data_IF_397792911207
#
_entry.id   IF_397792911207
#
_cell.length_a   1.000
_cell.length_b   1.000
_cell.length_c   1.000
_cell.angle_alpha   90.00
_cell.angle_beta   90.00
_cell.angle_gamma   90.00
#
_symmetry.space_group_name_H-M   'P 1'
#
loop_
_entity.id
_entity.type
_entity.pdbx_description
1 polymer ?
#
# COMPACT_ATOMS: atom_id res chain seq x y z
N UNK A 1 14.38 -17.76 -6.67
CA UNK A 1 15.25 -16.78 -7.32
C UNK A 1 14.61 -16.26 -8.79
N UNK A 2 14.09 -15.01 -9.08
CA UNK A 2 13.67 -14.02 -9.58
C UNK A 2 15.05 -13.56 -10.31
N UNK A 3 15.43 -13.17 -11.67
CA UNK A 3 16.14 -12.00 -12.47
C UNK A 3 14.60 -11.17 -13.13
N UNK A 4 15.37 -9.95 -13.53
CA UNK A 4 14.14 -9.26 -13.95
C UNK A 4 14.92 -8.66 -15.11
N UNK A 5 14.18 -8.42 -16.35
CA UNK A 5 14.38 -7.61 -17.54
C UNK A 5 13.12 -6.20 -17.65
N UNK A 6 13.93 -5.76 -18.15
CA UNK A 6 12.96 -4.66 -18.94
C UNK A 6 13.08 -4.26 -20.12
N UNK A 7 12.01 -4.08 -20.83
CA UNK A 7 11.45 -3.63 -22.39
C UNK A 7 10.76 -2.63 -22.76
N UNK A 8 11.55 -1.40 -22.94
CA UNK A 8 11.41 -0.72 -23.48
C UNK A 8 9.98 -0.28 -24.90
N UNK A 9 9.13 0.94 -24.72
CA UNK A 9 8.18 1.42 -25.78
C UNK A 9 8.50 0.88 -26.69
N UNK A 10 9.98 1.20 -27.59
CA UNK A 10 10.31 0.83 -28.49
C UNK A 10 11.06 -0.86 -28.76
N UNK A 11 10.80 -1.39 -27.85
CA UNK A 11 11.45 -2.64 -28.37
C UNK A 11 12.95 -2.93 -27.43
N UNK A 12 13.18 -1.97 -27.16
CA UNK A 12 15.02 -2.07 -27.07
C UNK A 12 14.52 -3.02 -25.26
N UNK A 13 15.31 -3.62 -25.12
CA UNK A 13 15.51 -4.94 -23.76
C UNK A 13 16.86 -4.80 -22.89
N UNK A 14 16.51 -5.13 -21.78
CA UNK A 14 17.90 -4.63 -20.93
C UNK A 14 17.54 -6.12 -20.14
N UNK A 15 18.79 -6.77 -19.73
CA UNK A 15 18.64 -7.67 -18.83
C UNK A 15 19.23 -8.87 -19.20
N UNK A 16 18.65 -10.43 -18.04
CA UNK A 16 18.26 -10.28 -17.33
C UNK A 16 19.38 -9.10 -16.02
N UNK A 17 18.84 -8.36 -15.54
CA UNK A 17 19.75 -7.50 -14.25
C UNK A 17 20.62 -8.68 -13.04
N UNK A 18 21.32 -9.20 -13.48
CA UNK A 18 22.22 -9.97 -12.33
C UNK A 18 22.27 -9.56 -11.41
N UNK A 19 21.88 -10.67 -10.33
CA UNK A 19 21.42 -11.07 -8.58
C UNK A 19 22.56 -10.48 -8.37
N UNK A 20 23.55 -10.27 -8.67
CA UNK A 20 25.47 -9.90 -8.23
C UNK A 20 25.56 -8.63 -7.87
N UNK A 21 24.68 -7.63 -8.37
CA UNK A 21 25.39 -6.44 -8.55
C UNK A 21 23.93 -5.22 -7.91
N UNK A 22 24.12 -5.18 -6.74
CA UNK A 22 23.65 -4.89 -5.71
C UNK A 22 22.87 -3.46 -6.47
N UNK A 23 23.76 -2.48 -6.77
CA UNK A 23 23.43 -1.23 -7.35
C UNK A 23 24.07 -1.41 -8.60
N UNK A 24 23.05 -0.26 -10.01
CA UNK A 24 23.57 -0.65 -11.32
C UNK A 24 22.45 0.39 -12.23
N UNK A 25 22.86 0.64 -12.97
CA UNK A 25 22.42 1.96 -14.04
C UNK A 25 22.21 1.34 -15.68
N UNK A 26 21.13 1.52 -16.47
CA UNK A 26 21.25 1.37 -17.90
C UNK A 26 20.41 2.88 -18.27
N UNK A 27 20.85 2.60 -19.48
CA UNK A 27 20.20 4.13 -20.69
C UNK A 27 19.80 3.54 -21.28
N UNK A 28 18.40 3.42 -21.81
CA UNK A 28 17.52 3.58 -23.16
C UNK A 28 17.92 4.80 -23.98
N UNK A 29 18.90 4.00 -25.20
CA UNK A 29 18.88 5.35 -25.85
C UNK A 29 18.17 5.50 -26.72
N UNK A 30 17.23 5.17 -27.20
CA UNK A 30 15.82 5.46 -28.03
C UNK A 30 15.13 6.65 -27.30
N UNK A 31 14.73 6.03 -26.04
CA UNK A 31 13.81 7.01 -24.74
C UNK A 31 14.69 7.62 -24.38
N UNK A 32 15.68 7.85 -24.14
CA UNK A 32 16.82 8.92 -23.56
C UNK A 32 16.81 8.45 -22.27
N UNK A 33 15.87 7.07 -21.59
CA UNK A 33 15.91 6.77 -20.31
C UNK A 33 16.47 6.24 -19.41
N UNK A 34 17.08 6.92 -18.09
CA UNK A 34 17.56 5.91 -17.24
C UNK A 34 16.97 5.34 -16.59
N UNK A 35 17.47 4.17 -15.95
CA UNK A 35 16.77 3.31 -15.35
C UNK A 35 18.38 2.89 -14.58
N UNK A 36 17.60 3.53 -12.69
CA UNK A 36 18.90 2.50 -11.62
C UNK A 36 18.07 2.08 -11.31
N UNK A 37 18.57 0.71 -10.82
CA UNK A 37 17.92 -0.48 -10.05
C UNK A 37 18.94 -0.72 -8.94
N UNK A 38 18.35 -1.11 -7.62
CA UNK A 38 18.55 -1.25 -6.67
C UNK A 38 18.12 -2.60 -6.03
N UNK A 39 19.19 -4.02 -6.49
CA UNK A 39 18.64 -5.43 -5.97
C UNK A 39 18.90 -5.93 -4.70
N UNK A 40 18.07 -6.52 -3.64
CA UNK A 40 18.54 -7.31 -2.68
C UNK A 40 18.12 -8.24 -2.80
N UNK A 41 18.66 -9.43 -2.68
CA UNK A 41 18.46 -10.88 -2.60
C UNK A 41 17.70 -11.16 -1.39
N UNK A 42 18.16 -10.77 -0.29
CA UNK A 42 17.49 -11.03 0.84
C UNK A 42 17.45 -9.65 1.54
N UNK A 43 16.24 -9.53 2.12
CA UNK A 43 15.84 -8.69 3.05
C UNK A 43 15.36 -9.24 4.71
N UNK A 44 16.12 -9.25 5.58
CA UNK A 44 16.49 -9.88 6.16
C UNK A 44 15.33 -10.15 7.44
N UNK A 45 14.35 -8.71 7.35
CA UNK A 45 13.27 -9.00 7.92
C UNK A 45 11.75 -9.69 7.52
N UNK A 46 12.10 -10.43 5.92
CA UNK A 46 11.00 -10.71 5.32
C UNK A 46 11.26 -11.95 4.81
N UNK A 47 12.79 -12.05 4.44
CA UNK A 47 13.15 -13.46 3.41
C UNK A 47 12.97 -13.39 2.16
N UNK A 48 12.72 -12.50 1.83
CA UNK A 48 12.16 -11.87 0.64
C UNK A 48 13.18 -10.86 -0.60
N UNK A 49 13.14 -11.64 -1.66
CA UNK A 49 13.86 -10.62 -2.79
C UNK A 49 12.71 -8.85 -3.03
N UNK A 50 14.23 -7.98 -3.08
CA UNK A 50 13.65 -6.90 -3.44
C UNK A 50 14.03 -6.07 -4.35
N UNK A 51 13.53 -5.46 -5.31
CA UNK A 51 14.06 -4.90 -6.98
C UNK A 51 13.39 -3.63 -7.03
N UNK A 52 14.10 -2.51 -6.83
CA UNK A 52 13.44 -0.95 -7.04
C UNK A 52 13.90 -0.50 -7.75
N UNK A 53 13.26 0.12 -9.11
CA UNK A 53 13.47 0.33 -10.10
C UNK A 53 13.34 1.79 -10.38
N UNK A 54 14.37 2.71 -10.61
CA UNK A 54 13.82 4.49 -10.49
C UNK A 54 14.42 4.90 -11.89
N UNK A 55 12.98 5.03 -12.78
CA UNK A 55 13.06 5.69 -13.78
C UNK A 55 13.17 7.14 -14.41
N UNK A 56 14.41 7.67 -14.32
CA UNK A 56 14.55 9.13 -15.00
C UNK A 56 14.23 9.73 -16.47
N UNK A 57 13.25 10.22 -16.30
CA UNK A 57 12.70 10.70 -18.53
C UNK A 57 12.23 9.83 -18.53
N UNK A 58 11.24 8.85 -18.00
CA UNK A 58 10.66 7.65 -18.77
C UNK A 58 10.27 8.44 -20.43
N UNK A 59 10.30 7.97 -21.45
CA UNK A 59 9.27 7.75 -22.66
C UNK A 59 8.74 7.34 -22.54
N UNK A 60 7.22 8.36 -23.11
CA UNK A 60 5.92 7.66 -22.93
C UNK A 60 5.71 6.38 -23.69
N UNK A 61 4.78 5.61 -23.32
CA UNK A 61 4.61 3.79 -23.62
C UNK A 61 4.58 3.04 -22.98
N UNK A 62 4.61 1.87 -23.50
CA UNK A 62 4.56 0.41 -22.63
C UNK A 62 5.90 0.02 -21.99
N UNK A 63 5.88 0.20 -21.10
CA UNK A 63 7.23 -0.15 -20.45
C UNK A 63 6.86 -1.61 -19.76
N UNK A 64 8.05 -2.78 -20.07
CA UNK A 64 7.59 -3.81 -19.52
C UNK A 64 8.90 -4.34 -18.65
N UNK A 65 8.27 -5.07 -16.92
CA UNK A 65 9.58 -5.98 -16.61
C UNK A 65 8.73 -7.27 -16.79
N UNK A 66 9.76 -7.96 -17.16
CA UNK A 66 9.29 -9.32 -17.47
C UNK A 66 10.84 -10.20 -16.53
N UNK A 67 9.51 -10.56 -15.59
CA UNK A 67 10.59 -11.69 -14.65
C UNK A 67 11.07 -13.11 -15.51
N UNK A 68 12.10 -13.14 -15.12
CA UNK A 68 12.32 -14.42 -15.24
C UNK A 68 12.86 -15.75 -14.00
N UNK A 69 12.27 -16.92 -13.81
CA UNK A 69 12.55 -17.81 -13.14
C UNK A 69 13.80 -18.14 -12.91
N UNK A 70 14.48 -18.10 -12.01
CA UNK A 70 16.51 -19.03 -11.71
C UNK A 70 16.24 -19.54 -11.55
N UNK A 71 15.94 -20.18 -10.40
CA UNK A 71 14.99 -21.12 -9.49
C UNK A 71 13.83 -21.59 -9.01
N UNK A 72 13.32 -22.42 -8.58
CA UNK A 72 11.67 -22.50 -9.01
C UNK A 72 11.34 -22.17 -7.46
N UNK A 73 10.37 -21.46 -6.95
CA UNK A 73 10.04 -20.65 -5.98
C UNK A 73 8.14 -21.37 -5.70
N UNK A 74 7.90 -20.65 -5.09
CA UNK A 74 6.25 -20.62 -5.19
C UNK A 74 5.56 -19.49 -6.12
N UNK A 75 6.55 -18.64 -7.17
CA UNK A 75 6.31 -18.49 -8.22
C UNK A 75 5.15 -16.87 -7.87
N UNK A 76 5.37 -16.43 -6.54
CA UNK A 76 4.59 -15.12 -6.46
C UNK A 76 5.11 -14.06 -6.31
N UNK A 77 4.88 -13.22 -7.24
CA UNK A 77 6.04 -11.56 -7.04
C UNK A 77 4.77 -10.95 -6.81
N UNK A 78 5.37 -8.97 -6.31
CA UNK A 78 4.09 -8.60 -6.14
C UNK A 78 4.77 -7.50 -6.87
N UNK A 79 4.49 -6.16 -7.73
CA UNK A 79 4.73 -4.95 -8.08
C UNK A 79 4.06 -3.71 -7.54
N UNK A 80 4.56 -2.76 -7.26
CA UNK A 80 4.07 -1.67 -7.03
C UNK A 80 4.43 -0.36 -7.26
N UNK A 81 3.59 0.64 -7.65
CA UNK A 81 3.99 2.04 -7.70
C UNK A 81 3.89 3.14 -6.72
N UNK A 82 4.70 3.81 -6.57
CA UNK A 82 4.47 5.00 -5.63
C UNK A 82 3.08 5.50 -5.79
N UNK A 83 2.27 6.38 -4.35
CA UNK A 83 1.07 6.96 -4.70
C UNK A 83 1.46 7.97 -5.97
N UNK A 84 0.33 7.92 -6.52
CA UNK A 84 -0.06 9.17 -7.56
C UNK A 84 0.49 10.46 -7.36
N UNK A 85 0.40 11.00 -6.27
CA UNK A 85 0.92 12.12 -5.70
C UNK A 85 2.45 12.13 -6.23
N UNK A 86 3.60 11.63 -5.48
CA UNK A 86 5.09 11.10 -6.24
C UNK A 86 5.52 10.79 -7.44
N UNK A 87 3.96 10.52 -8.16
CA UNK A 87 4.93 9.95 -9.67
C UNK A 87 4.62 11.40 -10.35
N UNK A 88 5.73 11.49 -11.25
CA UNK A 88 6.22 12.61 -12.09
C UNK A 88 5.32 12.76 -13.40
N UNK A 89 4.18 11.78 -13.71
CA UNK A 89 3.42 11.66 -14.93
C UNK A 89 2.38 10.67 -14.60
N UNK A 90 1.55 10.65 -15.83
CA UNK A 90 0.36 9.25 -16.04
C UNK A 90 1.10 8.15 -15.93
N UNK A 91 1.68 7.43 -14.79
CA UNK A 91 1.92 6.23 -14.67
C UNK A 91 0.93 5.08 -13.78
N UNK A 92 0.60 4.09 -14.94
CA UNK A 92 0.02 3.18 -13.59
C UNK A 92 0.02 1.60 -14.93
N UNK A 93 -0.46 0.52 -14.47
CA UNK A 93 -0.52 -0.89 -14.41
C UNK A 93 -1.44 -0.85 -15.57
N UNK A 94 -1.55 -1.38 -16.45
CA UNK A 94 -2.16 -1.59 -17.87
C UNK A 94 -3.15 -3.03 -17.20
N UNK A 95 -3.13 -3.59 -16.06
CA UNK A 95 -3.74 -4.59 -15.83
C UNK A 95 -3.36 -4.65 -14.07
N UNK A 96 -4.18 -3.63 -13.27
CA UNK A 96 -3.94 -3.09 -11.73
C UNK A 96 -4.58 -4.32 -11.02
N UNK A 97 -4.35 -4.98 -9.91
CA UNK A 97 -5.06 -5.47 -8.89
C UNK A 97 -5.10 -4.39 -7.78
N UNK A 98 -6.22 -4.43 -7.65
CA UNK A 98 -6.36 -3.61 -5.90
C UNK A 98 -6.33 -4.51 -4.61
N UNK A 99 -5.93 -5.31 -4.85
CA UNK A 99 -5.54 -6.38 -3.41
C UNK A 99 -3.61 -6.01 -3.15
N UNK A 100 -3.47 -6.34 -2.03
CA UNK A 100 -2.27 -5.78 -1.45
C UNK A 100 -1.91 -4.83 -1.44
N UNK A 101 -2.37 -3.58 -1.07
CA UNK A 101 -1.88 -2.54 -1.82
C UNK A 101 -2.51 -1.42 -0.55
N UNK A 102 -2.15 -2.26 0.92
CA UNK A 102 -2.09 -1.57 2.40
C UNK A 102 -0.68 -1.34 2.26
N UNK A 103 -0.69 0.02 2.76
CA UNK A 103 1.29 1.00 2.30
C UNK A 103 1.47 0.53 3.98
N UNK A 104 2.72 0.81 4.38
CA UNK A 104 3.83 0.97 5.16
C UNK A 104 3.29 2.88 5.88
N UNK A 105 3.02 2.06 7.50
CA UNK A 105 3.22 1.81 8.18
C UNK A 105 2.04 0.41 8.44
N UNK A 106 1.00 0.88 7.68
CA UNK A 106 -0.35 0.50 7.85
C UNK A 106 -0.39 -1.22 8.07
N UNK A 107 0.93 -1.80 7.21
CA UNK A 107 1.22 -3.25 6.98
C UNK A 107 1.77 -4.04 8.13
N UNK A 108 2.35 -3.29 8.75
CA UNK A 108 2.70 -3.54 10.73
C UNK A 108 1.64 -4.25 11.33
N UNK A 109 2.16 -5.31 11.84
CA UNK A 109 1.34 -5.82 13.33
C UNK A 109 0.86 -5.00 14.81
N UNK A 110 1.68 -3.81 15.02
CA UNK A 110 1.76 -3.00 15.75
C UNK A 110 0.75 -2.17 15.74
N UNK A 111 0.52 -1.42 14.28
CA UNK A 111 -0.31 -0.20 14.42
C UNK A 111 -1.71 -0.90 13.89
N UNK A 112 -2.79 0.11 14.22
CA UNK A 112 -4.05 0.05 13.87
C UNK A 112 -4.20 0.51 12.73
N UNK A 113 -4.55 -0.43 11.56
CA UNK A 113 -4.90 0.12 10.38
C UNK A 113 -6.54 0.14 9.54
N UNK A 114 -6.42 1.54 9.25
CA UNK A 114 -8.13 1.30 8.77
C UNK A 114 -8.27 1.88 7.22
N UNK A 115 -8.99 1.05 6.82
CA UNK A 115 -10.02 0.72 5.62
C UNK A 115 -11.18 2.30 5.65
N UNK A 116 -11.06 2.80 4.47
CA UNK A 116 -12.18 3.45 4.40
C UNK A 116 -13.13 3.57 3.78
N UNK A 117 -14.43 3.64 4.11
CA UNK A 117 -15.93 3.60 3.46
C UNK A 117 -16.80 5.21 3.54
N UNK A 118 -18.03 4.62 2.62
CA UNK A 118 -19.00 5.69 2.23
C UNK A 118 -20.35 5.39 3.44
N UNK A 119 -19.97 6.31 4.31
CA UNK A 119 -21.04 6.15 5.49
C UNK A 119 -22.52 6.37 5.65
N UNK A 120 -22.79 7.16 4.15
CA UNK A 120 -24.03 7.02 4.23
C UNK A 120 -24.14 5.92 2.98
N UNK A 121 -24.02 4.99 2.25
CA UNK A 121 -24.09 4.00 1.51
C UNK A 121 -23.60 2.97 2.09
N UNK A 122 -23.04 2.54 2.74
CA UNK A 122 -22.18 1.69 3.28
C UNK A 122 -21.73 0.85 2.20
N UNK A 123 -20.82 1.60 1.64
CA UNK A 123 -19.78 0.56 0.05
C UNK A 123 -18.33 1.42 0.34
N UNK A 124 -17.88 0.18 0.27
CA UNK A 124 -16.27 0.34 0.45
C UNK A 124 -15.67 1.60 -0.81
N UNK A 125 -14.60 2.51 -0.27
CA UNK A 125 -14.20 3.43 -0.78
C UNK A 125 -13.20 2.98 -1.99
N UNK A 126 -13.46 3.45 -3.43
CA UNK A 126 -12.56 2.09 -4.44
C UNK A 126 -11.09 2.43 -3.84
N UNK A 127 -10.81 3.41 -3.68
CA UNK A 127 -9.12 4.00 -3.59
C UNK A 127 -8.94 3.92 -1.94
N UNK A 128 -9.81 2.78 -1.10
CA UNK A 128 -9.23 2.31 0.07
C UNK A 128 -8.29 1.25 -0.45
N UNK A 129 -7.54 0.86 0.72
CA UNK A 129 -6.35 -0.10 0.48
C UNK A 129 -6.72 -1.14 0.72
N UNK A 130 -6.28 -2.43 0.08
CA UNK A 130 -6.99 -3.77 0.40
C UNK A 130 -6.05 -4.80 0.75
N UNK A 131 -6.43 -5.20 2.11
CA UNK A 131 -5.19 -6.39 2.20
C UNK A 131 -5.62 -8.03 1.18
N UNK A 132 -5.00 -9.06 1.69
CA UNK A 132 -3.61 -8.97 2.58
C UNK A 132 -2.47 -8.36 2.69
N UNK A 133 -1.89 -8.60 3.74
CA UNK A 133 -0.32 -8.38 3.86
C UNK A 133 0.20 -9.38 2.77
N UNK A 134 0.93 -8.96 2.36
CA UNK A 134 2.16 -9.97 1.66
C UNK A 134 2.19 -11.56 2.25
N UNK A 135 2.56 -11.46 3.40
CA UNK A 135 2.47 -12.61 4.45
C UNK A 135 1.30 -13.22 4.95
N UNK A 136 0.06 -12.76 4.36
CA UNK A 136 -0.96 -13.15 4.77
C UNK A 136 -1.85 -12.61 5.79
N UNK A 137 -1.40 -11.72 6.70
CA UNK A 137 -1.89 -11.28 7.86
C UNK A 137 -2.96 -10.03 7.45
N UNK A 138 -3.87 -10.27 8.06
CA UNK A 138 -5.57 -9.63 7.81
C UNK A 138 -5.34 -8.25 8.33
N UNK A 139 -5.20 -7.46 6.96
CA UNK A 139 -4.96 -5.72 7.27
C UNK A 139 -6.11 -5.20 6.01
N UNK A 140 -6.90 -4.17 6.07
CA UNK A 140 -7.08 -3.55 7.09
C UNK A 140 -7.18 -3.95 8.44
N UNK A 141 -7.40 -3.72 9.92
CA UNK A 141 -7.88 -4.01 11.29
C UNK A 141 -9.53 -4.22 10.57
N UNK A 142 -9.89 -2.85 10.52
CA UNK A 142 -11.28 -3.04 10.42
C UNK A 142 -11.67 -1.40 9.40
N UNK A 143 -12.67 -0.72 8.79
CA UNK A 143 -13.28 0.57 8.00
C UNK A 143 -13.96 1.13 9.16
N UNK A 144 -13.79 1.93 8.96
CA UNK A 144 -13.91 3.60 9.53
C UNK A 144 -14.57 4.64 8.28
N UNK A 145 -15.81 5.53 8.35
CA UNK A 145 -16.28 6.25 7.43
C UNK A 145 -14.65 7.57 6.81
N UNK A 146 -14.68 7.42 5.56
CA UNK A 146 -13.72 8.62 5.06
C UNK A 146 -14.22 9.01 3.85
N UNK A 147 -15.61 9.22 3.14
CA UNK A 147 -15.90 9.52 2.15
C UNK A 147 -17.52 10.97 2.38
N UNK A 148 -17.12 12.24 2.25
CA UNK A 148 -17.84 13.32 1.99
C UNK A 148 -18.00 13.13 3.94
N UNK A 149 -16.97 13.26 4.74
CA UNK A 149 -17.25 13.62 6.06
C UNK A 149 -17.02 14.99 6.64
N UNK A 150 -17.93 15.67 7.25
CA UNK A 150 -17.78 17.01 7.83
C UNK A 150 -16.96 17.45 8.71
N UNK A 151 -16.12 17.91 8.58
CA UNK A 151 -15.22 18.51 9.42
C UNK A 151 -14.48 19.85 9.10
N UNK A 152 -13.48 20.57 9.89
CA UNK A 152 -13.16 21.98 10.32
C UNK A 152 -12.26 22.52 9.40
N UNK A 153 -11.97 23.42 8.74
CA UNK A 153 -10.81 23.77 7.98
C UNK A 153 -10.01 24.69 9.09
N UNK A 154 -8.62 25.17 8.25
CA UNK A 154 -7.89 26.10 9.41
C UNK A 154 -8.47 27.50 9.75
N UNK A 155 -9.66 27.82 8.41
CA UNK A 155 -10.61 29.01 8.84
C UNK A 155 -11.58 28.78 9.41
N UNK A 156 -11.36 27.68 10.16
CA UNK A 156 -13.03 27.76 11.04
C UNK A 156 -13.82 27.07 10.52
N UNK A 157 -14.26 27.05 9.29
CA UNK A 157 -15.25 26.82 7.91
C UNK A 157 -15.51 25.06 8.10
N UNK A 158 -16.85 24.52 8.13
CA UNK A 158 -17.12 23.31 8.35
C UNK A 158 -17.03 23.23 6.44
N UNK A 159 -16.02 22.14 6.17
CA UNK A 159 -15.96 21.42 4.77
C UNK A 159 -15.54 20.02 4.86
N UNK A 160 -16.47 19.28 3.63
CA UNK A 160 -16.59 18.02 3.53
C UNK A 160 -15.32 17.61 2.66
N UNK A 161 -14.57 16.48 3.42
CA UNK A 161 -13.56 16.13 2.59
C UNK A 161 -13.33 14.33 2.82
N UNK A 162 -12.73 13.70 1.80
CA UNK A 162 -12.82 12.23 1.80
C UNK A 162 -11.44 11.67 1.20
N UNK A 163 -11.14 10.55 1.97
CA UNK A 163 -9.72 10.18 2.21
C UNK A 163 -9.60 8.72 3.21
N UNK A 164 -8.90 8.23 3.52
CA UNK A 164 -8.00 7.24 4.07
C UNK A 164 -7.53 8.27 5.81
N UNK A 165 -6.98 9.89 5.25
CA UNK A 165 -6.28 10.32 6.60
C UNK A 165 -7.86 10.94 7.08
N UNK A 166 -8.92 10.68 6.48
CA UNK A 166 -9.83 11.01 7.19
C UNK A 166 -10.29 9.97 8.25
N UNK A 167 -10.91 8.76 8.37
CA UNK A 167 -10.78 7.52 8.54
C UNK A 167 -9.81 7.02 9.69
N UNK A 168 -8.42 7.50 9.30
CA UNK A 168 -7.93 7.35 10.32
C UNK A 168 -7.77 8.56 11.68
N UNK A 169 -8.32 9.99 10.98
CA UNK A 169 -8.88 10.73 12.34
C UNK A 169 -9.96 10.41 12.96
N UNK A 170 -11.10 10.24 12.04
CA UNK A 170 -12.30 9.05 12.89
C UNK A 170 -11.71 8.30 14.22
N UNK A 171 -10.90 7.54 13.79
CA UNK A 171 -10.20 6.03 14.56
C UNK A 171 -9.34 6.77 15.34
N UNK A 172 -8.90 7.92 15.41
CA UNK A 172 -7.76 8.54 16.32
C UNK A 172 -8.40 8.98 17.48
N UNK A 173 -9.44 10.10 16.96
CA UNK A 173 -10.65 10.27 18.29
C UNK A 173 -11.28 9.25 18.41
N UNK A 174 -12.23 8.53 18.39
CA UNK A 174 -12.73 7.52 18.72
C UNK A 174 -11.28 6.47 19.66
N UNK A 175 -10.57 6.36 19.23
CA UNK A 175 -9.83 5.71 20.27
C UNK A 175 -9.10 6.52 21.66
N UNK A 176 -9.03 7.71 21.61
CA UNK A 176 -8.82 8.76 22.56
C UNK A 176 -9.71 8.59 23.43
N UNK A 177 -11.01 8.67 23.36
CA UNK A 177 -12.19 8.83 24.03
C UNK A 177 -12.00 7.53 24.83
N UNK A 178 -11.99 6.40 24.24
CA UNK A 178 -11.78 4.56 24.55
C UNK A 178 -10.83 4.93 25.41
N UNK A 179 -9.65 5.65 25.55
CA UNK A 179 -8.53 5.75 26.49
C UNK A 179 -9.36 6.30 28.00
N UNK A 180 -9.54 7.25 27.12
CA UNK A 180 -9.90 8.00 28.54
C UNK A 180 -10.77 7.20 29.24
N UNK A 181 -11.94 6.45 28.73
CA UNK A 181 -13.15 5.77 29.64
C UNK A 181 -12.39 4.64 30.25
N UNK A 182 -11.36 4.07 29.98
CA UNK A 182 -10.22 3.17 30.54
C UNK A 182 -9.34 3.80 31.57
N UNK A 183 -8.97 5.02 31.47
CA UNK A 183 -8.74 5.52 32.47
C UNK A 183 -9.72 6.10 33.86
N UNK A 184 -10.11 6.28 33.16
CA UNK A 184 -11.32 6.50 34.50
C UNK A 184 -12.03 5.12 35.29
N UNK A 185 -12.13 4.25 34.62
CA UNK A 185 -12.13 2.75 34.99
C UNK A 185 -10.88 1.67 35.56
N UNK A 186 -10.10 2.41 35.35
CA UNK A 186 -8.73 1.86 36.13
C UNK A 186 -8.04 0.65 35.33
N UNK A 187 -8.66 0.66 34.18
CA UNK A 187 -8.33 -0.63 33.20
C UNK A 187 -7.14 -0.07 32.73
N UNK A 188 -5.96 -0.70 32.25
CA UNK A 188 -4.83 -0.73 31.54
C UNK A 188 -4.73 -1.69 30.17
N UNK A 189 -4.56 -0.93 29.48
CA UNK A 189 -4.66 -2.02 28.13
C UNK A 189 -3.22 -1.18 27.61
N UNK A 190 -2.53 -2.57 26.73
CA UNK A 190 -1.68 -2.52 25.90
C UNK A 190 -2.22 -1.99 24.16
N UNK A 191 -1.36 -1.57 23.34
CA UNK A 191 -2.07 -1.07 21.99
C UNK A 191 -2.83 -2.64 21.53
N UNK A 192 -1.70 -3.92 21.71
CA UNK A 192 -2.81 -4.68 20.81
C UNK A 192 -4.13 -5.39 21.40
N UNK A 193 -3.96 -5.21 22.86
CA UNK A 193 -5.21 -4.92 23.73
C UNK A 193 -6.50 -4.47 23.19
N UNK A 194 -5.82 -2.73 22.77
CA UNK A 194 -7.23 -1.81 22.34
C UNK A 194 -7.60 -2.41 20.72
N UNK A 195 -6.32 -2.90 19.84
CA UNK A 195 -6.87 -3.20 18.55
C UNK A 195 -7.75 -4.26 18.80
N UNK A 196 -7.65 -5.27 19.17
CA UNK A 196 -8.60 -6.48 19.74
C UNK A 196 -10.08 -6.00 20.28
N UNK A 197 -10.04 -5.38 20.62
CA UNK A 197 -11.10 -4.55 21.23
C UNK A 197 -11.83 -4.02 20.13
N UNK A 198 -11.29 -3.15 19.50
CA UNK A 198 -11.56 -2.45 18.29
C UNK A 198 -12.54 -3.32 17.45
N UNK A 199 -11.57 -4.14 17.12
CA UNK A 199 -12.24 -5.02 15.82
C UNK A 199 -13.12 -5.68 16.12
N UNK A 200 -13.31 -6.44 17.71
CA UNK A 200 -14.47 -6.77 18.19
C UNK A 200 -15.94 -6.31 18.39
N UNK A 201 -15.62 -4.93 18.81
CA UNK A 201 -16.67 -3.72 18.65
C UNK A 201 -17.15 -3.71 17.39
N UNK A 202 -16.49 -3.73 16.75
CA UNK A 202 -16.50 -3.13 14.68
C UNK A 202 -17.96 -4.29 14.38
N UNK A 203 -18.61 -3.11 13.80
CA UNK A 203 -20.20 -3.82 13.47
C UNK A 203 -19.91 -5.11 11.91
N UNK A 204 -20.06 -6.63 11.74
CA UNK A 204 -20.30 -6.56 10.85
C UNK A 204 -21.33 -6.19 9.90
N UNK A 205 -20.76 -5.97 8.32
CA UNK A 205 -21.63 -5.62 7.38
C UNK A 205 -21.37 -7.17 6.25
N UNK A 206 -22.82 -7.73 5.59
CA UNK A 206 -22.60 -8.45 5.00
C UNK A 206 -22.75 -8.14 3.62
N UNK A 207 -22.31 -6.92 3.36
CA UNK A 207 -22.19 -6.38 2.43
C UNK A 207 -20.73 -6.16 2.29
N UNK A 208 -19.91 -6.19 2.98
CA UNK A 208 -18.35 -6.29 2.69
C UNK A 208 -17.58 -7.53 3.08
N UNK A 209 -17.18 -8.05 2.14
CA UNK A 209 -16.27 -9.45 2.30
C UNK A 209 -14.73 -9.11 2.39
N UNK A 210 -14.22 -9.99 3.69
CA UNK A 210 -12.82 -9.57 3.81
C UNK A 210 -12.31 -9.68 2.72
N UNK A 211 -11.16 -8.69 2.04
CA UNK A 211 -10.15 -8.21 3.11
C UNK A 211 -10.52 -6.84 3.13
N UNK A 212 -11.64 -6.51 2.11
CA UNK A 212 -12.32 -5.45 2.34
C UNK A 212 -12.75 -4.39 3.43
#
# INVERSE_FOLDING_TARGET
LLALSIESPTGQTIGPVSLRRGIGEYVFVFEQTRVIFNYRVLVETTGAQLAFFQFDRPGSGIWKIIPETLELGNGIFHIWLPMEEFLTGNVYFIRANPEYTVMEPGDTGAVVCAAYYNGKENSIAVSSGRGYTRDNRIKPDFAAPGINVTGINLKGQFVARSGSSIAVGITSGALALFMEWLDRHGVNLDASQMKNLLILGASRKTDMSYPN
#
